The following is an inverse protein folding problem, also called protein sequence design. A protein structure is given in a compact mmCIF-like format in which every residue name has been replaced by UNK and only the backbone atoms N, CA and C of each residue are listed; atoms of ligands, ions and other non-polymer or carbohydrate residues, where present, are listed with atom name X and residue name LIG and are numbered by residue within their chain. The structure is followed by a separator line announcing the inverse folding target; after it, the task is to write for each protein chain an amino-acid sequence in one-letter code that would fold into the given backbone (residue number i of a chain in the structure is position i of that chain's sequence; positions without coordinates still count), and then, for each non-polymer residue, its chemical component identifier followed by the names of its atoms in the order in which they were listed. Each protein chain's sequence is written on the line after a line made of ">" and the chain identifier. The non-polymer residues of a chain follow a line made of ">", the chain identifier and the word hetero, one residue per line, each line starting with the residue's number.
data_IF_670560728457
#
_entry.id   IF_670560728457
#
_cell.length_a   1.000
_cell.length_b   1.000
_cell.length_c   1.000
_cell.angle_alpha   90.00
_cell.angle_beta   90.00
_cell.angle_gamma   90.00
#
_symmetry.space_group_name_H-M   'P 1'
#
loop_
_entity.id
_entity.type
_entity.pdbx_description
1 polymer ?
#
# COMPACT_ATOMS: atom_id res chain seq x y z
N UNK A 1 -3.19 10.70 18.63
CA UNK A 1 -2.54 9.65 17.15
C UNK A 1 -3.44 8.54 17.07
N UNK A 2 -3.21 8.19 15.44
CA UNK A 2 -4.00 6.79 15.71
C UNK A 2 -2.58 5.92 15.29
N UNK A 3 -3.16 4.68 15.73
CA UNK A 3 -2.15 3.84 15.96
C UNK A 3 -2.04 3.10 14.58
N UNK A 4 -0.59 3.02 14.34
CA UNK A 4 0.04 2.27 13.19
C UNK A 4 -0.12 0.87 13.12
N UNK A 5 -1.20 0.02 12.13
CA UNK A 5 -1.81 -1.48 12.15
C UNK A 5 -0.16 -2.41 11.57
N UNK A 6 0.48 -1.57 10.99
CA UNK A 6 2.10 -2.39 10.11
C UNK A 6 3.22 -2.38 11.53
N UNK A 7 3.01 -1.62 12.26
CA UNK A 7 3.89 -1.58 13.24
C UNK A 7 3.83 -2.25 14.54
N UNK A 8 4.77 -2.59 15.33
CA UNK A 8 4.76 -3.25 16.77
C UNK A 8 5.23 -1.93 17.66
N UNK A 9 5.08 -2.09 18.86
CA UNK A 9 5.38 -1.04 20.13
C UNK A 9 6.74 -0.57 19.88
N UNK A 10 7.92 -0.98 19.29
CA UNK A 10 8.86 -0.71 19.01
C UNK A 10 9.72 -0.33 18.00
N UNK A 11 8.61 0.12 16.88
CA UNK A 11 8.76 0.69 15.63
C UNK A 11 9.03 -0.76 14.56
N UNK A 12 8.86 -2.18 14.41
CA UNK A 12 9.52 -2.99 13.81
C UNK A 12 8.17 -3.61 12.78
N UNK A 13 8.24 -3.91 12.10
CA UNK A 13 7.32 -4.29 10.28
C UNK A 13 6.62 -5.40 10.97
N UNK A 14 5.43 -5.62 11.06
CA UNK A 14 4.91 -6.42 11.54
C UNK A 14 3.38 -6.70 10.48
N UNK A 15 3.17 -8.11 10.07
CA UNK A 15 1.77 -8.39 9.47
C UNK A 15 0.45 -8.59 9.93
N UNK A 16 -0.52 -7.56 9.46
CA UNK A 16 -1.83 -7.53 10.59
C UNK A 16 -2.48 -9.07 10.05
N UNK A 17 -2.84 -9.32 11.14
CA UNK A 17 -3.66 -10.98 11.20
C UNK A 17 -4.78 -10.27 10.46
N UNK A 18 -5.66 -10.64 9.45
CA UNK A 18 -6.65 -10.74 8.62
C UNK A 18 -7.82 -11.88 8.47
N UNK A 19 -7.20 -12.91 8.87
CA UNK A 19 -7.84 -14.60 8.68
C UNK A 19 -8.97 -14.37 9.11
N UNK A 20 -9.79 -13.47 10.75
CA UNK A 20 -10.98 -13.64 10.98
C UNK A 20 -11.72 -12.74 10.05
N UNK A 21 -11.37 -11.59 8.87
CA UNK A 21 -12.21 -11.08 8.57
C UNK A 21 -13.21 -11.60 7.06
N UNK A 22 -14.47 -10.63 7.34
CA UNK A 22 -15.28 -11.90 5.84
C UNK A 22 -14.64 -11.42 4.54
N UNK A 23 -14.76 -12.43 3.75
CA UNK A 23 -14.09 -12.29 2.14
C UNK A 23 -15.23 -10.64 1.85
N UNK A 24 -14.78 -10.27 0.95
CA UNK A 24 -15.65 -9.03 0.00
C UNK A 24 -15.00 -8.79 -1.41
N UNK A 25 -15.76 -8.56 -2.26
CA UNK A 25 -15.09 -8.48 -3.42
C UNK A 25 -14.46 -6.87 -2.94
N UNK A 26 -12.86 -6.75 -3.39
CA UNK A 26 -12.52 -5.04 -3.22
C UNK A 26 -11.68 -5.08 -4.66
N UNK A 27 -11.87 -4.50 -5.49
CA UNK A 27 -11.07 -3.94 -6.19
C UNK A 27 -10.08 -2.03 -5.96
N UNK A 28 -8.91 -2.34 -6.20
CA UNK A 28 -7.95 -1.07 -6.33
C UNK A 28 -7.48 -0.78 -7.67
N UNK A 29 -7.86 0.47 -7.90
CA UNK A 29 -7.01 0.77 -9.52
C UNK A 29 -5.72 2.11 -8.91
N UNK A 30 -4.49 1.93 -9.25
CA UNK A 30 -3.14 2.82 -8.99
C UNK A 30 -2.87 3.60 -10.58
N UNK A 31 -2.81 4.62 -10.29
CA UNK A 31 -2.01 5.63 -11.65
C UNK A 31 -0.79 6.03 -11.80
N UNK A 32 -0.38 5.90 -12.22
CA UNK A 32 1.29 7.49 -12.57
C UNK A 32 1.37 8.17 -13.68
N UNK A 33 2.05 9.14 -13.38
CA UNK A 33 2.35 9.63 -14.52
C UNK A 33 4.00 9.97 -14.11
N UNK A 34 5.10 9.73 -15.36
CA UNK A 34 6.21 10.09 -15.56
C UNK A 34 6.50 11.09 -16.91
N UNK A 35 6.59 12.31 -16.30
CA UNK A 35 7.77 13.21 -16.87
C UNK A 35 8.89 12.77 -17.30
N UNK A 36 9.33 12.88 -18.46
CA UNK A 36 10.00 12.62 -19.16
C UNK A 36 10.51 13.72 -20.73
N UNK A 37 11.92 13.26 -21.05
CA UNK A 37 12.02 14.39 -22.62
C UNK A 37 11.51 13.63 -23.66
N UNK A 38 11.22 14.14 -24.50
CA UNK A 38 10.79 13.26 -26.18
C UNK A 38 11.78 11.99 -26.35
N UNK A 39 13.03 12.57 -26.69
CA UNK A 39 13.96 11.37 -26.86
C UNK A 39 13.74 10.74 -26.13
N UNK A 40 13.56 10.60 -24.82
CA UNK A 40 13.56 9.32 -23.88
C UNK A 40 12.57 8.71 -24.32
N UNK A 41 11.37 9.37 -24.72
CA UNK A 41 9.83 8.16 -25.44
C UNK A 41 9.84 7.91 -27.10
N UNK A 42 10.86 8.38 -27.07
CA UNK A 42 11.08 8.09 -28.84
C UNK A 42 11.57 6.62 -28.92
#
# INVERSE_FOLDING_TARGET
>A
MAELSHLDSEGGARMVDVGGKPATDRRAVAVSELRMAPETAA
#
